data_IF_309205333131
#
_entry.id   IF_309205333131
#
_cell.length_a   1.000
_cell.length_b   1.000
_cell.length_c   1.000
_cell.angle_alpha   90.00
_cell.angle_beta   90.00
_cell.angle_gamma   90.00
#
_symmetry.space_group_name_H-M   'P 1'
#
loop_
_entity.id
_entity.type
_entity.pdbx_description
1 polymer ?
#
# COMPACT_ATOMS: atom_id res chain seq x y z
N UNK A 1 -11.00 -17.89 -13.33
CA UNK A 1 -9.84 -16.81 -13.36
C UNK A 1 -9.20 -16.17 -12.06
N UNK A 2 -9.68 -15.26 -11.56
CA UNK A 2 -9.57 -14.78 -10.17
C UNK A 2 -8.57 -15.89 -9.25
N UNK A 3 -9.42 -16.44 -8.84
CA UNK A 3 -8.85 -17.67 -8.23
C UNK A 3 -7.45 -18.05 -8.15
N UNK A 4 -7.43 -18.85 -9.92
CA UNK A 4 -5.95 -19.18 -10.12
C UNK A 4 -5.32 -18.09 -9.96
N UNK A 5 -5.61 -16.62 -10.16
CA UNK A 5 -4.15 -15.76 -10.11
C UNK A 5 -4.07 -15.42 -8.73
N UNK A 6 -5.03 -15.06 -7.83
CA UNK A 6 -4.38 -15.25 -6.37
C UNK A 6 -3.37 -16.47 -5.77
N UNK A 7 -4.18 -17.37 -6.42
CA UNK A 7 -3.07 -18.53 -5.71
C UNK A 7 -2.38 -18.41 -6.34
N UNK A 8 -1.68 -18.15 -7.53
CA UNK A 8 -0.55 -18.11 -8.26
C UNK A 8 0.55 -17.20 -7.72
N UNK A 9 -0.47 -16.03 -7.37
CA UNK A 9 0.67 -14.93 -6.99
C UNK A 9 1.22 -15.34 -5.33
N UNK A 10 0.16 -15.84 -4.77
CA UNK A 10 0.63 -16.18 -3.23
C UNK A 10 1.77 -17.38 -2.92
N UNK A 11 1.49 -17.94 -3.83
CA UNK A 11 2.84 -19.32 -4.09
C UNK A 11 4.30 -18.26 -4.44
N UNK A 12 3.84 -17.22 -5.48
CA UNK A 12 5.71 -16.95 -5.84
C UNK A 12 5.80 -15.60 -4.76
N UNK A 13 5.08 -14.82 -3.98
CA UNK A 13 5.12 -13.99 -3.11
C UNK A 13 5.81 -14.87 -1.72
N UNK A 14 4.96 -15.95 -1.43
CA UNK A 14 5.45 -17.22 -0.82
C UNK A 14 6.81 -17.63 -0.92
N UNK A 15 7.44 -17.83 -1.81
CA UNK A 15 8.32 -18.78 -2.43
C UNK A 15 9.67 -17.72 -2.32
N UNK A 16 9.08 -16.30 -2.69
CA UNK A 16 10.71 -15.37 -2.72
C UNK A 16 10.88 -14.92 -1.49
N UNK A 17 9.74 -14.59 -0.53
CA UNK A 17 10.21 -14.36 1.10
C UNK A 17 10.82 -15.70 1.64
N UNK A 18 10.05 -16.73 1.26
CA UNK A 18 11.23 -17.50 2.46
C UNK A 18 12.95 -18.29 1.34
N UNK A 19 12.58 -17.93 0.03
CA UNK A 19 13.69 -17.98 -0.37
C UNK A 19 14.40 -16.65 0.26
N UNK A 20 14.04 -15.49 0.01
CA UNK A 20 15.12 -14.34 0.95
C UNK A 20 15.75 -14.69 2.41
N UNK A 21 14.92 -14.87 3.05
CA UNK A 21 14.74 -15.30 4.13
C UNK A 21 15.91 -16.15 4.60
N UNK A 22 16.24 -17.09 4.00
CA UNK A 22 16.95 -18.41 4.07
C UNK A 22 18.07 -18.38 3.04
N UNK A 23 18.38 -17.00 2.39
CA UNK A 23 19.61 -16.79 1.15
C UNK A 23 20.30 -15.24 2.67
N UNK A 24 19.36 -14.59 2.89
CA UNK A 24 20.43 -13.56 3.66
C UNK A 24 20.26 -13.68 5.33
N UNK A 25 19.43 -14.30 5.68
CA UNK A 25 19.29 -14.72 7.73
C UNK A 25 19.19 -13.78 8.04
N UNK A 26 19.30 -13.63 9.61
CA UNK A 26 18.77 -12.81 10.34
C UNK A 26 19.57 -11.10 10.01
N UNK A 27 20.24 -11.04 8.86
CA UNK A 27 20.66 -10.01 8.88
C UNK A 27 19.94 -9.19 7.59
N UNK A 28 18.66 -9.35 7.31
CA UNK A 28 18.14 -9.40 5.83
C UNK A 28 17.99 -7.66 6.29
N UNK A 29 17.69 -6.75 5.21
CA UNK A 29 17.17 -5.51 4.86
C UNK A 29 16.00 -5.36 4.79
N UNK A 30 15.24 -4.33 6.02
CA UNK A 30 13.96 -3.58 5.07
C UNK A 30 13.41 -4.13 3.79
N UNK A 31 14.23 -3.58 2.99
CA UNK A 31 14.30 -3.63 1.16
C UNK A 31 15.06 -5.30 1.15
N UNK A 32 14.86 -6.07 0.49
CA UNK A 32 15.57 -7.60 0.00
C UNK A 32 16.81 -6.73 -0.96
N UNK A 33 16.60 -6.01 -1.78
CA UNK A 33 17.65 -5.29 -2.98
C UNK A 33 18.91 -4.96 -2.29
N UNK A 34 18.56 -3.97 -1.16
CA UNK A 34 19.85 -3.50 -0.35
C UNK A 34 20.54 -4.53 0.27
N UNK A 35 19.97 -6.02 0.70
CA UNK A 35 20.91 -7.11 0.95
C UNK A 35 21.76 -7.85 -0.12
N UNK A 36 21.27 -7.07 -1.36
CA UNK A 36 22.14 -8.40 -2.79
C UNK A 36 23.27 -7.52 -2.66
N UNK A 37 23.99 -8.51 -3.22
CA UNK A 37 25.76 -8.06 -3.71
C UNK A 37 25.93 -7.51 -4.91
N UNK A 38 26.89 -5.84 -4.55
CA UNK A 38 26.25 -4.79 -5.45
C UNK A 38 26.98 -4.95 -6.61
N UNK A 39 27.81 -6.14 -7.02
CA UNK A 39 29.06 -6.52 -8.06
C UNK A 39 28.39 -6.35 -9.07
N UNK A 40 27.18 -7.79 -8.73
CA UNK A 40 26.49 -8.37 -9.61
C UNK A 40 25.65 -7.41 -11.17
N UNK A 41 25.29 -7.76 -11.96
CA UNK A 41 24.44 -7.13 -13.11
C UNK A 41 23.04 -7.41 -12.68
N UNK A 42 22.73 -8.75 -12.25
CA UNK A 42 21.43 -8.38 -11.76
C UNK A 42 20.78 -7.88 -10.69
N UNK A 43 22.04 -7.57 -9.68
CA UNK A 43 21.29 -6.74 -8.55
C UNK A 43 20.88 -5.39 -8.99
N UNK A 44 21.49 -5.05 -10.45
CA UNK A 44 21.46 -3.20 -11.02
C UNK A 44 20.26 -3.36 -11.30
N UNK A 45 20.23 -4.32 -12.73
CA UNK A 45 18.78 -4.64 -13.33
C UNK A 45 17.27 -4.66 -12.14
N UNK A 46 17.52 -5.36 -10.52
CA UNK A 46 16.73 -5.22 -9.78
C UNK A 46 16.53 -4.12 -8.84
N UNK A 47 17.65 -3.22 -8.99
CA UNK A 47 17.64 -1.76 -8.28
C UNK A 47 16.76 -0.96 -9.34
N UNK A 48 17.40 -1.35 -10.71
CA UNK A 48 16.49 -0.28 -11.85
C UNK A 48 15.01 -0.25 -11.67
N UNK A 49 14.55 -1.57 -11.20
CA UNK A 49 13.27 -2.46 -11.79
C UNK A 49 12.36 -1.60 -10.40
N UNK A 50 13.22 -1.63 -9.21
CA UNK A 50 12.04 -0.82 -8.54
C UNK A 50 12.37 0.18 -8.31
N UNK A 51 13.03 1.00 -8.64
CA UNK A 51 12.99 2.24 -9.26
C UNK A 51 11.73 2.45 -9.84
N UNK A 52 11.92 1.79 -11.26
CA UNK A 52 10.51 2.48 -12.30
C UNK A 52 9.48 2.01 -11.53
N UNK A 53 9.36 0.82 -11.05
CA UNK A 53 7.72 0.29 -10.25
C UNK A 53 6.67 1.34 -9.65
N UNK A 54 7.81 1.97 -8.80
CA UNK A 54 6.72 3.14 -7.92
C UNK A 54 6.49 4.35 -9.53
N UNK A 55 7.65 4.83 -10.26
CA UNK A 55 7.85 5.89 -10.73
C UNK A 55 6.02 5.28 -12.00
N UNK A 56 5.98 4.31 -12.74
CA UNK A 56 4.69 3.63 -13.73
C UNK A 56 3.46 3.86 -12.59
N UNK A 57 4.32 2.94 -11.51
CA UNK A 57 2.37 3.16 -10.57
C UNK A 57 1.88 4.38 -10.18
N UNK A 58 2.47 5.18 -9.93
CA UNK A 58 2.48 6.50 -9.47
C UNK A 58 1.48 7.21 -10.80
N UNK A 59 1.80 6.98 -12.06
CA UNK A 59 1.04 7.91 -13.06
C UNK A 59 -0.20 7.22 -13.63
N UNK A 60 -0.13 5.78 -13.18
CA UNK A 60 -1.34 5.02 -13.60
C UNK A 60 -2.38 5.85 -12.02
N UNK A 61 -1.97 5.36 -10.82
CA UNK A 61 -2.53 5.50 -9.39
C UNK A 61 -3.57 7.09 -9.56
N UNK A 62 -2.85 7.88 -10.10
CA UNK A 62 -2.63 9.53 -10.70
C UNK A 62 -3.80 9.72 -11.57
N UNK A 63 -4.10 9.08 -12.38
CA UNK A 63 -4.79 9.17 -13.81
C UNK A 63 -6.59 9.60 -12.93
N UNK A 64 -6.91 8.32 -12.57
CA UNK A 64 -8.40 8.44 -12.08
C UNK A 64 -8.67 9.70 -11.24
N UNK A 65 -7.58 9.92 -10.29
CA UNK A 65 -7.54 10.92 -9.53
C UNK A 65 -7.69 12.02 -10.39
N UNK A 66 -6.58 12.50 -11.22
CA UNK A 66 -6.77 13.74 -11.71
C UNK A 66 -8.27 13.94 -12.85
N UNK A 67 -8.88 12.95 -13.22
CA UNK A 67 -9.91 12.95 -14.01
C UNK A 67 -11.30 13.43 -12.84
N UNK A 68 -11.34 13.01 -11.63
CA UNK A 68 -12.47 13.00 -10.62
C UNK A 68 -12.36 14.43 -9.89
N UNK A 69 -10.82 14.96 -10.21
CA UNK A 69 -9.85 16.44 -9.60
C UNK A 69 -10.81 17.63 -10.76
N UNK A 70 -10.72 16.94 -12.22
CA UNK A 70 -10.93 17.94 -13.35
C UNK A 70 -12.57 18.14 -13.49
N UNK A 71 -13.43 16.86 -12.73
CA UNK A 71 -14.67 16.86 -12.83
C UNK A 71 -15.40 17.51 -11.78
N UNK A 72 -14.49 17.82 -10.18
CA UNK A 72 -14.99 18.55 -9.24
C UNK A 72 -14.69 20.21 -9.47
N UNK A 73 -13.65 20.43 -10.24
CA UNK A 73 -13.55 22.15 -11.10
C UNK A 73 -14.71 22.60 -11.69
N UNK A 74 -14.97 23.83 -10.78
CA UNK A 74 -16.02 24.15 -11.69
C UNK A 74 -16.16 25.13 -13.50
N UNK A 75 -17.05 24.48 -13.99
CA UNK A 75 -17.40 24.27 -15.51
C UNK A 75 -16.16 25.95 -16.08
N UNK A 76 -16.51 27.01 -15.39
CA UNK A 76 -16.34 28.73 -15.90
C UNK A 76 -14.94 28.73 -15.86
N UNK A 77 -13.82 27.61 -15.46
CA UNK A 77 -12.57 27.72 -15.22
C UNK A 77 -11.77 27.25 -16.99
N UNK A 78 -10.74 28.63 -16.84
CA UNK A 78 -10.27 27.96 -18.57
C UNK A 78 -9.16 26.47 -18.43
N UNK A 79 -9.05 26.02 -19.20
CA UNK A 79 -8.51 24.96 -19.77
C UNK A 79 -7.44 24.65 -18.96
N UNK A 80 -6.67 25.64 -19.49
CA UNK A 80 -5.11 26.41 -18.81
C UNK A 80 -5.12 25.94 -17.50
N UNK A 81 -5.95 26.80 -16.84
CA UNK A 81 -6.22 26.92 -15.16
C UNK A 81 -6.86 25.49 -14.51
N UNK A 82 -7.48 25.06 -15.31
CA UNK A 82 -7.75 22.94 -14.61
C UNK A 82 -5.99 22.43 -14.70
N UNK A 83 -5.64 22.38 -15.78
CA UNK A 83 -4.63 21.72 -15.97
C UNK A 83 -3.32 22.39 -14.83
N UNK A 84 -3.05 23.70 -14.56
CA UNK A 84 -2.47 24.30 -13.79
C UNK A 84 -2.59 23.87 -12.48
N UNK A 85 -3.88 23.28 -12.19
CA UNK A 85 -4.29 22.89 -10.64
C UNK A 85 -4.07 22.05 -10.58
N UNK A 86 -3.85 20.60 -11.48
CA UNK A 86 -4.04 19.44 -11.92
C UNK A 86 -2.27 19.46 -11.59
N UNK A 87 -1.60 19.65 -12.16
CA UNK A 87 -0.39 20.16 -12.06
C UNK A 87 0.31 20.40 -10.54
N UNK A 88 -0.54 21.13 -10.12
CA UNK A 88 -0.11 21.58 -9.01
C UNK A 88 0.03 20.73 -7.82
N UNK A 89 -1.72 20.20 -8.07
CA UNK A 89 -2.08 19.19 -6.82
C UNK A 89 -0.61 18.15 -6.76
N UNK A 90 -0.70 17.61 -8.00
CA UNK A 90 -0.02 16.51 -8.11
C UNK A 90 1.53 16.76 -8.38
N UNK A 91 1.90 17.86 -8.59
CA UNK A 91 2.98 18.17 -7.42
C UNK A 91 3.53 18.51 -6.36
N UNK A 92 2.38 18.81 -5.31
CA UNK A 92 2.41 19.07 -4.18
C UNK A 92 2.53 17.28 -3.30
N UNK A 93 1.56 16.53 -4.33
CA UNK A 93 1.43 15.08 -3.73
C UNK A 93 3.03 14.79 -4.02
N UNK A 94 3.67 14.39 -4.67
CA UNK A 94 4.85 14.27 -5.04
C UNK A 94 6.11 14.58 -4.08
N UNK A 95 5.70 16.15 -3.63
CA UNK A 95 6.41 16.86 -2.45
C UNK A 95 6.49 16.43 -2.21
N UNK A 96 5.17 16.02 -1.04
CA UNK A 96 4.87 15.72 0.35
C UNK A 96 5.53 14.21 0.56
N UNK A 97 5.75 13.29 -0.65
CA UNK A 97 5.81 12.07 -0.21
C UNK A 97 7.39 11.91 -0.40
N UNK A 98 7.94 12.81 -0.81
CA UNK A 98 9.20 13.12 -1.24
C UNK A 98 9.91 13.56 0.10
N UNK A 99 9.03 14.76 1.06
CA UNK A 99 9.53 15.11 2.25
C UNK A 99 9.30 14.10 3.33
N UNK A 100 8.56 13.36 3.09
CA UNK A 100 7.92 12.09 4.08
C UNK A 100 9.03 10.61 4.08
N UNK A 101 9.59 10.56 3.01
CA UNK A 101 10.68 9.82 2.57
C UNK A 101 12.07 10.16 2.96
N UNK A 102 12.39 11.35 3.62
CA UNK A 102 13.23 12.16 3.95
C UNK A 102 13.59 12.36 5.07
N UNK A 103 12.56 12.20 5.77
CA UNK A 103 12.10 12.66 6.94
C UNK A 103 12.22 11.04 8.12
N UNK A 104 11.24 9.96 7.27
CA UNK A 104 11.30 8.77 7.90
C UNK A 104 11.66 7.67 7.22
N UNK A 105 13.24 7.24 6.88
CA UNK A 105 13.73 6.68 6.10
C UNK A 105 12.82 5.10 6.71
N UNK A 106 12.42 4.28 7.55
CA UNK A 106 12.23 3.31 7.96
C UNK A 106 10.91 2.82 7.27
N UNK A 107 10.99 2.17 5.85
CA UNK A 107 10.78 1.28 4.89
C UNK A 107 9.54 0.58 5.77
N UNK A 108 10.25 -0.44 6.46
CA UNK A 108 9.64 -1.51 6.87
C UNK A 108 8.33 -1.13 8.33
N UNK A 109 8.67 -0.01 8.96
CA UNK A 109 7.30 0.64 9.78
C UNK A 109 6.50 0.95 8.85
N UNK A 110 6.48 2.27 7.66
CA UNK A 110 5.85 2.75 6.82
C UNK A 110 5.06 1.93 6.27
N UNK A 111 5.37 0.51 5.95
CA UNK A 111 4.67 -0.32 5.11
C UNK A 111 3.74 -1.14 6.36
N UNK A 112 4.58 -1.22 7.54
CA UNK A 112 3.52 -1.99 8.35
C UNK A 112 2.43 -0.93 8.79
N UNK A 113 2.57 -0.03 8.62
CA UNK A 113 1.84 1.39 9.06
C UNK A 113 0.74 1.16 8.26
N UNK A 114 1.11 1.14 6.75
CA UNK A 114 0.25 1.66 5.57
C UNK A 114 -0.95 0.16 5.41
N UNK A 115 -0.27 -1.11 5.39
CA UNK A 115 -0.96 -2.25 5.71
C UNK A 115 -2.04 -2.64 6.55
N UNK A 116 -1.56 -1.88 7.86
CA UNK A 116 -2.62 -2.69 8.94
C UNK A 116 -3.63 -0.94 9.33
N UNK A 117 -3.17 0.03 8.69
CA UNK A 117 -4.43 0.87 8.53
C UNK A 117 -5.23 0.95 7.16
N UNK A 118 -4.57 1.08 6.24
CA UNK A 118 -5.06 1.29 5.23
C UNK A 118 -5.57 -0.06 4.08
N UNK A 119 -4.54 -1.02 4.09
CA UNK A 119 -5.25 -2.36 3.68
C UNK A 119 -6.16 -2.59 4.68
N UNK A 120 -6.03 -3.16 5.68
CA UNK A 120 -7.35 -3.88 6.24
C UNK A 120 -8.52 -3.05 6.50
N UNK A 121 -8.63 -2.03 6.66
CA UNK A 121 -9.81 -0.95 6.11
C UNK A 121 -10.37 -1.36 4.85
N UNK A 122 -9.78 -0.89 3.80
CA UNK A 122 -10.13 -1.34 2.06
C UNK A 122 -10.17 -2.68 1.81
N UNK A 123 -9.63 -3.49 2.37
CA UNK A 123 -9.44 -5.00 1.80
C UNK A 123 -10.14 -6.15 2.94
N UNK A 124 -10.50 -5.81 3.71
CA UNK A 124 -11.41 -6.10 4.48
C UNK A 124 -12.79 -5.60 5.10
N UNK A 125 -12.14 -4.97 6.20
CA UNK A 125 -13.77 -4.33 6.75
C UNK A 125 -14.54 -3.35 5.60
N UNK A 126 -14.28 -2.42 5.06
CA UNK A 126 -15.13 -1.89 3.56
C UNK A 126 -15.98 -2.83 3.01
N UNK A 127 -15.43 -3.82 1.87
CA UNK A 127 -16.18 -4.68 1.46
C UNK A 127 -16.94 -5.66 2.23
N UNK A 128 -16.94 -5.46 3.60
CA UNK A 128 -17.76 -6.83 4.64
C UNK A 128 -19.05 -5.59 4.72
N UNK A 129 -18.38 -4.68 4.98
CA UNK A 129 -19.17 -3.74 5.63
C UNK A 129 -20.49 -3.26 4.66
N UNK A 130 -20.31 -3.21 3.39
CA UNK A 130 -20.94 -3.21 2.10
C UNK A 130 -21.65 -4.23 2.17
N UNK A 131 -21.01 -5.73 1.73
CA UNK A 131 -21.67 -6.80 1.52
C UNK A 131 -23.06 -6.60 2.66
N UNK A 132 -22.98 -7.29 4.03
CA UNK A 132 -23.87 -6.88 4.95
C UNK A 132 -24.68 -6.00 4.22
N UNK A 133 -24.55 -4.26 4.52
CA UNK A 133 -25.58 -3.46 4.24
C UNK A 133 -26.02 -3.55 2.97
N UNK A 134 -25.97 -4.01 1.66
CA UNK A 134 -26.29 -3.92 0.49
C UNK A 134 -27.18 -5.52 0.49
N UNK A 135 -26.94 -6.29 0.90
CA UNK A 135 -27.37 -7.79 0.64
C UNK A 135 -28.08 -8.64 2.37
N UNK A 136 -27.90 -7.16 3.23
CA UNK A 136 -28.14 -8.50 4.63
C UNK A 136 -29.48 -9.08 5.17
N UNK A 137 -30.51 -8.15 4.27
CA UNK A 137 -31.44 -8.84 4.24
C UNK A 137 -32.16 -10.11 3.15
N UNK A 138 -31.02 -10.54 2.23
CA UNK A 138 -31.19 -11.75 1.57
C UNK A 138 -29.88 -12.77 1.94
N UNK A 139 -29.39 -12.38 2.95
CA UNK A 139 -28.17 -13.50 3.06
C UNK A 139 -28.59 -14.27 4.45
N UNK A 140 -27.96 -15.22 4.48
CA UNK A 140 -28.15 -16.25 5.60
C UNK A 140 -27.40 -15.77 6.72
N UNK A 141 -27.81 -16.06 7.77
CA UNK A 141 -27.79 -15.47 9.19
C UNK A 141 -26.11 -16.02 9.38
N UNK A 142 -25.32 -17.65 8.97
CA UNK A 142 -24.09 -18.05 8.91
C UNK A 142 -23.36 -16.86 7.93
N UNK A 143 -23.89 -16.50 6.82
CA UNK A 143 -22.63 -15.59 6.32
C UNK A 143 -22.43 -14.16 6.65
N UNK A 144 -23.69 -13.51 7.44
CA UNK A 144 -23.87 -12.36 7.97
C UNK A 144 -22.83 -12.37 9.16
N UNK A 145 -22.83 -13.47 10.09
CA UNK A 145 -22.00 -14.05 11.10
C UNK A 145 -20.58 -13.92 10.80
N UNK A 146 -20.24 -14.73 9.47
CA UNK A 146 -18.58 -14.57 8.55
C UNK A 146 -18.54 -13.45 8.36
N UNK A 147 -18.87 -12.51 8.02
CA UNK A 147 -18.81 -11.20 7.54
C UNK A 147 -18.28 -10.49 9.08
N UNK A 148 -19.31 -10.53 9.67
CA UNK A 148 -18.78 -9.69 11.31
C UNK A 148 -17.87 -10.31 11.87
N UNK A 149 -17.34 -11.84 11.83
CA UNK A 149 -15.82 -12.48 11.99
C UNK A 149 -14.83 -11.77 11.76
N UNK A 150 -15.11 -11.45 10.28
CA UNK A 150 -14.12 -10.87 9.31
C UNK A 150 -14.00 -9.40 9.68
N UNK A 151 -14.63 -8.80 9.98
CA UNK A 151 -15.05 -6.93 10.82
C UNK A 151 -14.45 -6.80 11.80
N UNK A 152 -14.39 -8.38 12.51
CA UNK A 152 -13.82 -8.53 14.27
C UNK A 152 -12.28 -8.05 14.46
N UNK A 153 -12.03 -9.26 13.17
CA UNK A 153 -10.58 -9.95 13.53
C UNK A 153 -9.64 -8.76 12.47
N UNK A 154 -10.43 -8.12 11.50
CA UNK A 154 -9.87 -7.43 10.76
C UNK A 154 -9.18 -6.16 11.36
N UNK A 155 -10.70 -5.47 12.54
CA UNK A 155 -10.56 -4.25 13.33
C UNK A 155 -9.32 -4.54 14.52
N UNK A 156 -9.32 -5.59 15.15
CA UNK A 156 -8.51 -6.29 15.98
C UNK A 156 -7.27 -6.09 14.99
N UNK A 157 -6.53 -7.13 14.10
CA UNK A 157 -5.39 -6.65 13.82
C UNK A 157 -4.58 -5.61 12.79
N UNK A 158 -5.73 -4.23 12.52
CA UNK A 158 -5.46 -3.30 11.75
C UNK A 158 -5.49 -2.29 12.93
N UNK A 159 -5.74 -2.32 14.47
CA UNK A 159 -5.67 -1.38 15.57
C UNK A 159 -4.23 -1.64 16.30
N UNK A 160 -3.88 -3.46 16.31
CA UNK A 160 -2.73 -3.81 17.34
C UNK A 160 -2.01 -3.64 16.22
N UNK A 161 -2.19 -3.83 14.45
CA UNK A 161 -0.74 -3.38 13.66
C UNK A 161 -0.55 -1.96 13.88
N UNK A 162 -1.81 -1.22 13.92
CA UNK A 162 -1.15 0.67 13.56
C UNK A 162 -0.46 0.81 14.30
N UNK A 163 -1.37 0.31 16.12
CA UNK A 163 -0.28 0.51 17.08
C UNK A 163 1.10 0.05 17.40
N UNK A 164 1.56 -1.00 17.26
CA UNK A 164 2.38 -1.45 17.18
C UNK A 164 3.32 -1.04 16.09
N UNK A 165 3.29 -0.42 15.04
CA UNK A 165 4.58 0.40 14.13
C UNK A 165 4.27 1.48 14.01
N UNK A 166 3.26 1.75 14.59
CA UNK A 166 3.13 3.37 15.12
C UNK A 166 4.73 3.66 16.25
N UNK A 167 3.83 2.76 17.12
CA UNK A 167 5.23 3.16 18.59
C UNK A 167 6.90 3.11 18.04
N UNK A 168 6.44 1.48 17.21
CA UNK A 168 8.37 1.56 16.67
C UNK A 168 8.69 2.68 15.51
N UNK A 169 7.82 3.42 14.82
CA UNK A 169 7.91 4.17 14.09
C UNK A 169 8.59 5.97 14.71
N UNK A 170 7.85 5.91 15.79
CA UNK A 170 8.22 7.61 16.80
C UNK A 170 8.84 6.85 17.59
N UNK A 171 9.28 5.80 18.63
CA UNK A 171 10.57 5.15 18.56
C UNK A 171 11.73 5.65 18.29
N UNK A 172 11.87 4.73 16.63
CA UNK A 172 13.27 4.93 15.74
C UNK A 172 13.28 6.74 15.69
N UNK A 173 12.13 7.10 15.32
CA UNK A 173 12.66 8.78 15.24
C UNK A 173 13.04 9.52 16.49
N UNK A 174 12.61 8.95 17.49
CA UNK A 174 13.37 9.42 18.70
C UNK A 174 14.44 9.55 19.23
N UNK A 175 15.06 8.15 18.32
CA UNK A 175 16.46 7.77 18.87
C UNK A 175 17.42 8.64 17.48
N UNK A 176 16.73 8.61 16.67
CA UNK A 176 17.68 9.20 15.31
C UNK A 176 17.91 10.66 15.68
#
# INVERSE_FOLDING_TARGET
VSITSFSIVIILYSSLAFMGAKMFGGGVSSQITLSMPPHLIATKIALWATVLTPMTKYALEFAPIAIQLENALPHFMSSRLKHAIRAAIGSFVLLSILFLALTIPYFQYVLGFTGSLISVGVCIILPSLFYIKISGSQISRATIALNVIFIVIGTLLGVFGTISSGKSLLRSISQA
#
